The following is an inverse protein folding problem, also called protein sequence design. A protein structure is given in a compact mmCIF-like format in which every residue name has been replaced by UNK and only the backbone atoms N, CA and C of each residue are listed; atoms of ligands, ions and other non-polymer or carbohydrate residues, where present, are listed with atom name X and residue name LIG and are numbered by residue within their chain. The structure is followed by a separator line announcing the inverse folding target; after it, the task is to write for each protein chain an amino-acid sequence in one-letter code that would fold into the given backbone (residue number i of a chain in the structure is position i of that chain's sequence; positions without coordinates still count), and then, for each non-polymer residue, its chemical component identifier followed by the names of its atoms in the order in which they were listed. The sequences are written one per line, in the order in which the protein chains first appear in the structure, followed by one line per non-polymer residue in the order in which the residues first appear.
data_IF_895131104418
#
_entry.id   IF_895131104418
#
_cell.length_a   1.000
_cell.length_b   1.000
_cell.length_c   1.000
_cell.angle_alpha   90.00
_cell.angle_beta   90.00
_cell.angle_gamma   90.00
#
_symmetry.space_group_name_H-M   'P 1'
#
loop_
_entity.id
_entity.type
_entity.pdbx_description
1 polymer ?
#
# COMPACT_ATOMS: atom_id res chain seq x y z
N UNK A 1 23.60 -1.16 -2.29
CA UNK A 1 21.62 -1.64 -2.13
C UNK A 1 21.26 -2.35 -0.83
N UNK A 2 21.74 -3.77 -1.04
CA UNK A 2 20.63 -4.28 0.30
C UNK A 2 21.15 -4.22 1.61
N UNK A 3 22.92 -3.40 1.70
CA UNK A 3 23.25 -2.83 2.63
C UNK A 3 22.51 -1.55 3.07
N UNK A 4 21.84 -0.34 2.06
CA UNK A 4 21.71 0.92 2.22
C UNK A 4 20.08 0.44 2.69
N UNK A 5 19.26 -0.36 2.36
CA UNK A 5 18.10 -0.63 2.68
C UNK A 5 17.96 -1.31 3.96
N UNK A 6 19.43 -2.40 4.82
CA UNK A 6 19.10 -2.61 6.05
C UNK A 6 20.10 -1.23 6.73
N UNK A 7 20.33 -0.64 6.46
CA UNK A 7 20.98 0.60 7.28
C UNK A 7 20.07 1.65 7.61
N UNK A 8 18.80 1.32 6.46
CA UNK A 8 17.52 2.15 6.83
C UNK A 8 17.05 2.36 8.06
N UNK A 9 17.30 1.02 9.03
CA UNK A 9 16.51 0.41 10.10
C UNK A 9 17.91 0.39 11.20
N UNK A 10 19.28 0.12 10.51
CA UNK A 10 20.08 0.28 11.52
C UNK A 10 20.79 1.58 12.06
N UNK A 11 20.83 2.42 11.28
CA UNK A 11 22.03 3.80 10.96
C UNK A 11 20.86 4.73 10.20
N UNK A 12 19.68 5.27 10.26
CA UNK A 12 18.81 6.16 9.43
C UNK A 12 19.68 7.14 9.23
N UNK A 13 20.17 7.72 10.00
CA UNK A 13 20.76 9.11 9.60
C UNK A 13 21.88 9.26 8.78
N UNK A 14 22.74 8.12 8.99
CA UNK A 14 23.98 8.04 7.93
C UNK A 14 23.54 7.81 6.55
N UNK A 15 22.34 6.66 6.53
CA UNK A 15 21.61 6.42 5.28
C UNK A 15 21.23 7.65 4.65
N UNK A 16 20.34 8.49 5.31
CA UNK A 16 19.32 9.45 4.91
C UNK A 16 20.82 10.68 3.95
N UNK A 17 21.60 10.82 4.88
CA UNK A 17 22.74 11.86 4.55
C UNK A 17 23.57 11.65 3.03
N UNK A 18 23.69 10.12 3.15
CA UNK A 18 24.62 9.20 2.24
C UNK A 18 23.58 9.33 0.47
N UNK A 19 21.82 8.95 0.68
CA UNK A 19 21.73 9.14 -0.55
C UNK A 19 20.94 10.57 -0.74
N UNK A 20 21.15 11.18 -0.17
CA UNK A 20 20.95 12.83 -0.25
C UNK A 20 22.33 13.18 -1.47
N UNK A 21 23.64 13.08 -0.26
CA UNK A 21 24.63 13.56 -0.76
C UNK A 21 25.27 12.91 -2.32
N UNK A 22 24.70 11.32 -2.39
CA UNK A 22 25.21 10.66 -3.52
C UNK A 22 23.96 10.17 -4.02
N UNK A 23 23.30 11.30 -4.72
CA UNK A 23 21.91 11.44 -4.75
C UNK A 23 21.95 10.57 -6.51
N UNK A 24 21.35 9.52 -6.46
CA UNK A 24 20.88 8.82 -7.77
C UNK A 24 19.53 7.81 -7.71
N UNK A 25 18.48 8.84 -8.81
CA UNK A 25 17.31 8.32 -8.82
C UNK A 25 16.99 7.05 -9.07
N UNK A 26 17.98 5.99 -9.35
CA UNK A 26 17.62 4.53 -9.49
C UNK A 26 17.86 4.07 -8.57
N UNK A 27 18.30 4.26 -7.47
CA UNK A 27 18.03 3.76 -6.17
C UNK A 27 16.79 3.67 -5.38
N UNK A 28 15.81 4.33 -5.70
CA UNK A 28 14.63 4.35 -5.66
C UNK A 28 13.75 3.45 -5.91
N UNK A 29 14.52 2.55 -6.76
CA UNK A 29 13.81 1.82 -7.63
C UNK A 29 13.39 0.23 -6.68
N UNK A 30 15.05 0.18 -5.87
CA UNK A 30 14.48 -1.39 -4.95
C UNK A 30 13.54 -0.66 -3.63
N UNK A 31 13.77 0.10 -2.61
CA UNK A 31 12.76 0.37 -1.90
C UNK A 31 11.22 -0.01 -2.09
N UNK A 32 11.13 0.71 -3.36
CA UNK A 32 9.93 0.52 -4.11
C UNK A 32 9.33 -0.31 -4.43
N UNK A 33 10.10 -1.54 -5.49
CA UNK A 33 10.21 -2.68 -5.73
C UNK A 33 9.72 -3.89 -4.15
N UNK A 34 10.59 -3.65 -3.22
CA UNK A 34 10.25 -4.43 -2.27
C UNK A 34 9.19 -3.86 -1.55
N UNK A 35 8.88 -2.99 -1.41
CA UNK A 35 7.13 -3.10 -0.37
C UNK A 35 5.96 -3.31 -1.74
N UNK A 36 6.35 -2.90 -2.96
CA UNK A 36 5.60 -3.53 -3.95
C UNK A 36 5.45 -5.10 -3.63
N UNK A 37 6.38 -5.55 -3.79
CA UNK A 37 6.57 -7.10 -3.97
C UNK A 37 5.95 -7.64 -2.47
N UNK A 38 5.99 -7.34 -1.56
CA UNK A 38 5.80 -7.19 -0.06
C UNK A 38 3.69 -7.56 0.03
N UNK A 39 3.68 -6.16 -0.77
CA UNK A 39 2.17 -5.56 -0.72
C UNK A 39 1.38 -6.76 -1.55
N UNK A 40 1.91 -7.14 -2.68
CA UNK A 40 1.36 -8.72 -3.89
C UNK A 40 1.23 -9.93 -2.67
N UNK A 41 2.17 -10.35 -2.09
CA UNK A 41 2.52 -11.22 -0.95
C UNK A 41 1.13 -11.26 0.11
N UNK A 42 0.87 -9.82 0.95
CA UNK A 42 0.39 -9.77 1.39
C UNK A 42 -1.02 -9.99 0.93
N UNK A 43 -1.43 -9.13 -0.37
CA UNK A 43 -2.96 -9.80 -0.72
C UNK A 43 -2.93 -10.98 -1.25
N UNK A 44 -1.84 -11.55 -1.85
CA UNK A 44 -2.29 -13.13 -1.74
C UNK A 44 -2.49 -13.87 -0.58
N UNK A 45 -1.78 -13.63 0.32
CA UNK A 45 -2.29 -14.90 1.69
C UNK A 45 -2.98 -14.36 2.19
N UNK A 46 -3.69 -13.13 2.24
CA UNK A 46 -4.85 -12.09 3.14
C UNK A 46 -5.89 -12.54 1.73
N UNK A 47 -5.99 -12.89 0.77
CA UNK A 47 -7.02 -12.84 -0.19
C UNK A 47 -8.29 -13.28 0.19
N UNK A 48 -8.75 -14.41 1.22
CA UNK A 48 -10.14 -14.65 1.45
C UNK A 48 -10.44 -14.13 2.54
N UNK A 49 -9.95 -13.61 3.69
CA UNK A 49 -10.52 -12.49 4.56
C UNK A 49 -10.68 -11.17 3.72
N UNK A 50 -10.24 -10.31 3.05
CA UNK A 50 -10.03 -9.64 1.85
C UNK A 50 -10.99 -9.70 1.24
N UNK A 51 -11.72 -10.92 0.68
CA UNK A 51 -13.00 -11.13 0.29
C UNK A 51 -14.32 -11.37 0.71
N UNK A 52 -14.02 -11.61 2.35
CA UNK A 52 -14.91 -11.65 3.00
C UNK A 52 -15.32 -10.38 3.63
N UNK A 53 -14.39 -9.74 4.00
CA UNK A 53 -14.52 -8.11 4.52
C UNK A 53 -15.24 -7.53 3.05
N UNK A 54 -14.59 -7.36 1.69
CA UNK A 54 -15.54 -6.69 1.03
C UNK A 54 -16.94 -6.96 0.59
N UNK A 55 -17.54 -8.48 0.64
CA UNK A 55 -18.23 -9.05 0.82
C UNK A 55 -19.54 -8.71 2.18
N UNK A 56 -19.31 -8.48 2.93
CA UNK A 56 -19.48 -8.01 4.16
C UNK A 56 -19.86 -6.60 3.88
N UNK A 57 -19.20 -5.91 3.36
CA UNK A 57 -19.95 -4.22 3.15
C UNK A 57 -20.45 -4.36 2.03
N UNK A 58 -20.27 -5.06 0.82
CA UNK A 58 -21.40 -4.95 -0.47
C UNK A 58 -22.76 -5.30 0.53
N UNK A 59 -22.81 -6.47 1.19
CA UNK A 59 -24.38 -6.47 1.73
C UNK A 59 -24.48 -5.85 2.63
N UNK A 60 -23.95 -4.86 3.05
CA UNK A 60 -24.01 -3.58 4.71
C UNK A 60 -24.96 -2.46 3.70
N UNK A 61 -24.32 -1.99 2.55
CA UNK A 61 -24.33 -1.27 1.73
C UNK A 61 -25.63 -1.25 1.08
N UNK A 62 -25.93 -2.85 -0.17
CA UNK A 62 -27.05 -2.79 -0.59
C UNK A 62 -27.97 -3.14 0.23
N UNK A 63 -28.55 -4.17 1.41
CA UNK A 63 -29.34 -4.32 1.99
C UNK A 63 -29.66 -2.85 2.53
N UNK A 64 -28.95 -1.78 2.93
CA UNK A 64 -29.15 -0.72 4.33
C UNK A 64 -29.93 0.33 2.96
N UNK A 65 -29.75 0.17 1.70
CA UNK A 65 -30.39 1.04 0.59
C UNK A 65 -31.38 0.69 0.46
N UNK A 66 -32.46 1.66 0.37
CA UNK A 66 -33.96 2.21 0.67
C UNK A 66 -34.59 2.23 -0.62
N UNK A 67 -33.42 2.98 -1.73
CA UNK A 67 -33.92 2.51 -2.82
C UNK A 67 -33.71 1.69 -4.05
N UNK A 68 -33.66 0.51 -3.77
CA UNK A 68 -33.41 -1.14 -4.24
C UNK A 68 -34.46 -1.87 -3.85
N UNK A 69 -35.24 -2.49 -4.45
CA UNK A 69 -35.81 -3.40 -4.50
C UNK A 69 -35.78 -4.73 -4.31
N UNK A 70 -35.90 -5.39 -3.43
CA UNK A 70 -35.65 -6.75 -2.42
C UNK A 70 -35.38 -7.81 -4.55
N UNK A 71 -36.09 -7.89 -5.49
CA UNK A 71 -35.43 -8.35 -6.39
C UNK A 71 -34.03 -7.87 -7.20
N UNK A 72 -34.03 -6.37 -7.24
CA UNK A 72 -32.60 -6.50 -7.42
C UNK A 72 -31.69 -6.30 -6.74
N UNK A 73 -31.66 -6.43 -5.47
CA UNK A 73 -31.06 -6.85 -4.33
C UNK A 73 -30.62 -7.60 -4.59
N UNK A 74 -31.40 -9.04 -4.98
CA UNK A 74 -30.86 -10.22 -4.92
C UNK A 74 -30.28 -10.50 -6.15
N UNK A 75 -30.57 -9.37 -7.34
CA UNK A 75 -29.54 -9.94 -8.63
C UNK A 75 -28.07 -9.12 -8.67
N UNK A 76 -28.18 -8.34 -7.49
CA UNK A 76 -27.07 -7.27 -7.67
C UNK A 76 -26.16 -8.16 -6.65
N UNK A 77 -27.12 -8.61 -5.32
CA UNK A 77 -26.02 -9.24 -4.34
C UNK A 77 -25.16 -10.83 -5.13
N UNK A 78 -25.78 -11.45 -6.12
CA UNK A 78 -25.37 -12.34 -7.02
C UNK A 78 -24.20 -12.17 -7.69
N UNK A 79 -24.79 -10.67 -8.52
CA UNK A 79 -23.51 -10.56 -9.70
C UNK A 79 -22.37 -9.82 -8.50
N UNK A 80 -22.11 -8.99 -7.52
CA UNK A 80 -21.08 -9.01 -6.60
C UNK A 80 -20.10 -10.30 -6.03
N UNK A 81 -21.25 -11.53 -5.43
CA UNK A 81 -20.55 -12.65 -4.78
C UNK A 81 -19.84 -12.97 -5.84
N UNK A 82 -20.00 -13.10 -7.04
CA UNK A 82 -19.08 -14.08 -8.46
C UNK A 82 -18.03 -13.21 -8.38
N UNK A 83 -18.14 -12.32 -8.78
CA UNK A 83 -17.14 -11.19 -8.92
C UNK A 83 -15.92 -10.67 -7.79
N UNK A 84 -16.15 -11.22 -6.22
CA UNK A 84 -15.45 -10.86 -4.99
C UNK A 84 -14.84 -12.06 -5.07
N UNK A 85 -15.22 -13.41 -4.81
CA UNK A 85 -15.05 -15.04 -4.99
C UNK A 85 -14.33 -15.51 -6.03
N UNK A 86 -14.57 -15.35 -7.63
CA UNK A 86 -13.97 -15.42 -8.35
C UNK A 86 -12.87 -15.16 -8.42
N UNK A 87 -11.72 -16.12 -8.20
CA UNK A 87 -10.17 -16.31 -8.42
C UNK A 87 -10.35 -16.34 -9.64
N UNK A 88 -10.59 -17.16 -10.78
CA UNK A 88 -10.84 -16.68 -12.33
C UNK A 88 -10.68 -15.26 -13.08
N UNK A 89 -10.32 -14.72 -13.46
CA UNK A 89 -10.46 -13.49 -14.36
C UNK A 89 -9.33 -12.39 -14.44
N UNK A 90 -9.72 -11.77 -15.47
CA UNK A 90 -8.80 -10.49 -15.77
C UNK A 90 -9.26 -9.47 -14.01
N UNK A 91 -10.31 -9.55 -13.35
CA UNK A 91 -10.65 -8.60 -12.27
C UNK A 91 -10.14 -9.32 -11.29
N UNK A 92 -9.51 -10.59 -10.92
CA UNK A 92 -9.04 -10.77 -9.65
C UNK A 92 -8.11 -10.01 -9.85
N UNK A 93 -7.02 -10.13 -10.62
CA UNK A 93 -5.65 -10.09 -11.35
C UNK A 93 -5.59 -8.31 -11.60
N UNK A 94 -6.71 -7.72 -11.82
CA UNK A 94 -6.62 -5.91 -11.22
C UNK A 94 -6.55 -5.60 -10.14
N UNK A 95 -7.59 -6.42 -9.01
CA UNK A 95 -7.68 -6.13 -7.60
C UNK A 95 -6.38 -6.01 -7.38
N UNK A 96 -6.02 -7.17 -7.01
CA UNK A 96 -3.91 -6.82 -6.72
C UNK A 96 -3.20 -6.10 -7.09
N UNK A 97 -3.18 -5.91 -8.21
CA UNK A 97 -2.18 -4.80 -9.33
C UNK A 97 -2.62 -3.53 -8.71
N UNK A 98 -3.94 -3.09 -8.41
CA UNK A 98 -4.49 -2.08 -7.84
C UNK A 98 -4.04 -1.88 -6.75
N UNK A 99 -4.03 -2.65 -5.70
CA UNK A 99 -3.41 -2.57 -4.82
C UNK A 99 -2.25 -2.55 -4.31
N UNK A 100 -1.39 -3.37 -5.10
CA UNK A 100 0.20 -3.00 -5.05
C UNK A 100 0.58 -1.12 -5.47
N UNK A 101 -0.02 -0.64 -6.65
CA UNK A 101 -0.35 0.24 -7.31
C UNK A 101 0.19 1.53 -6.32
N UNK A 102 -0.97 0.93 -5.37
CA UNK A 102 -1.72 1.72 -4.32
C UNK A 102 -0.10 2.73 -3.31
N UNK A 103 1.09 1.62 -3.43
CA UNK A 103 1.91 2.33 -2.59
C UNK A 103 2.85 3.25 -3.47
N UNK A 104 3.61 3.15 -4.86
CA UNK A 104 3.94 3.87 -6.02
C UNK A 104 2.96 5.38 -5.59
N UNK A 105 1.98 5.44 -5.90
CA UNK A 105 1.12 6.89 -5.80
C UNK A 105 1.18 7.22 -4.50
N UNK A 106 0.87 6.61 -3.46
CA UNK A 106 0.98 7.28 -2.00
C UNK A 106 2.64 7.62 -2.14
N UNK A 107 3.20 6.94 -2.13
CA UNK A 107 5.17 7.48 -2.29
C UNK A 107 5.29 8.94 -3.15
N UNK A 108 4.24 8.90 -4.39
CA UNK A 108 4.45 10.25 -5.00
C UNK A 108 3.91 11.25 -4.80
N UNK A 109 2.73 10.98 -4.08
CA UNK A 109 1.58 11.89 -3.86
C UNK A 109 2.37 12.64 -2.15
N UNK A 110 2.78 11.92 -1.49
CA UNK A 110 3.97 12.76 -0.28
C UNK A 110 4.98 13.09 -0.55
N UNK A 111 5.76 12.51 -1.78
CA UNK A 111 6.76 13.37 -2.67
C UNK A 111 6.58 14.63 -2.72
N UNK A 112 5.33 15.33 -3.46
CA UNK A 112 4.49 16.16 -4.15
C UNK A 112 4.73 17.16 -2.68
N UNK A 113 4.03 16.75 -1.64
CA UNK A 113 3.38 17.16 -1.02
C UNK A 113 4.53 18.24 -0.18
N UNK A 114 5.43 17.46 0.23
CA UNK A 114 6.60 17.57 0.65
C UNK A 114 7.81 18.41 0.37
N UNK A 115 7.66 18.26 -0.98
CA UNK A 115 8.44 19.06 -1.95
C UNK A 115 7.60 20.54 -1.89
N UNK A 116 6.49 20.32 -2.06
CA UNK A 116 6.05 22.00 -2.27
C UNK A 116 5.62 22.31 -0.69
N UNK A 117 5.61 22.06 0.34
CA UNK A 117 5.39 22.41 1.76
C UNK A 117 6.85 23.54 1.81
N UNK A 118 8.03 22.02 1.44
CA UNK A 118 9.37 22.04 1.76
C UNK A 118 9.99 24.03 0.95
N UNK A 119 9.31 23.82 -0.25
CA UNK A 119 9.88 24.83 -1.21
C UNK A 119 8.60 26.08 -0.52
N UNK A 120 7.82 26.32 -0.12
CA UNK A 120 7.08 27.30 -0.06
C UNK A 120 7.30 27.97 1.19
N UNK A 121 6.89 27.08 1.81
CA UNK A 121 6.87 27.71 3.25
C UNK A 121 7.98 27.34 4.46
N UNK A 122 8.91 26.29 3.83
CA UNK A 122 10.52 26.48 4.81
C UNK A 122 11.76 26.85 3.72
N UNK A 123 11.86 27.77 2.23
CA UNK A 123 12.46 27.97 1.45
C UNK A 123 13.47 26.73 1.01
N UNK A 124 13.02 25.71 1.25
CA UNK A 124 13.74 24.78 0.42
C UNK A 124 14.07 24.84 -1.23
N UNK A 125 14.92 24.60 -1.51
CA UNK A 125 15.88 24.39 -2.94
C UNK A 125 15.30 22.74 -4.25
N UNK A 126 14.85 21.69 -2.94
CA UNK A 126 14.80 20.21 -3.58
C UNK A 126 13.90 20.32 -4.42
N UNK A 127 14.63 19.52 -5.56
CA UNK A 127 13.85 18.86 -6.54
C UNK A 127 12.76 17.90 -6.00
N UNK A 128 11.81 17.46 -7.11
CA UNK A 128 10.89 16.09 -6.91
C UNK A 128 11.16 14.95 -6.76
N UNK A 129 12.46 14.57 -7.78
CA UNK A 129 13.28 13.44 -7.20
C UNK A 129 14.13 12.99 -6.24
N UNK A 130 14.61 14.45 -5.89
CA UNK A 130 15.35 13.93 -4.72
C UNK A 130 14.31 13.82 -3.49
N UNK A 131 13.44 14.21 -3.70
CA UNK A 131 12.54 14.51 -2.20
C UNK A 131 11.86 12.95 -2.52
N UNK A 132 11.30 12.71 -3.64
CA UNK A 132 11.13 11.19 -4.55
C UNK A 132 12.19 10.04 -3.64
N UNK A 133 13.12 9.89 -3.85
CA UNK A 133 13.98 9.41 -3.22
C UNK A 133 14.26 9.22 -2.04
N UNK A 134 13.97 10.21 -1.17
CA UNK A 134 13.78 10.37 0.21
C UNK A 134 12.91 9.79 0.63
N UNK A 135 11.78 9.57 -0.16
CA UNK A 135 10.37 9.27 0.61
C UNK A 135 10.66 7.67 0.09
N UNK A 136 10.70 6.94 -0.93
CA UNK A 136 11.09 5.65 -0.88
C UNK A 136 12.19 5.23 0.22
N UNK A 137 12.65 5.52 0.48
CA UNK A 137 13.34 4.96 1.82
C UNK A 137 12.92 5.35 3.51
N UNK A 138 12.12 6.54 3.67
CA UNK A 138 11.20 6.70 4.40
C UNK A 138 10.48 5.50 4.34
N UNK A 139 9.45 5.24 3.39
CA UNK A 139 8.60 4.29 3.10
C UNK A 139 9.16 2.57 3.54
N UNK A 140 10.27 2.52 4.04
CA UNK A 140 10.99 1.10 4.66
C UNK A 140 10.64 0.53 5.44
N UNK A 141 10.04 1.29 6.67
CA UNK A 141 9.57 0.88 7.95
C UNK A 141 8.08 -0.13 7.93
N UNK A 142 7.17 0.41 6.36
CA UNK A 142 6.39 -0.24 5.81
C UNK A 142 6.62 -1.57 5.34
N UNK A 143 7.36 -1.76 5.13
CA UNK A 143 7.87 -3.31 4.69
C UNK A 143 8.12 -4.05 5.84
N UNK A 144 8.55 -3.89 6.77
CA UNK A 144 8.65 -4.56 8.13
C UNK A 144 7.18 -4.30 8.53
N UNK A 145 6.48 -3.58 8.76
CA UNK A 145 4.56 -3.55 8.69
C UNK A 145 4.41 -5.04 8.19
N UNK A 146 4.65 -5.00 6.92
CA UNK A 146 4.34 -5.66 5.90
C UNK A 146 4.59 -7.10 6.33
N UNK A 147 5.86 -7.69 6.48
CA UNK A 147 6.28 -9.11 7.35
C UNK A 147 5.84 -9.26 8.27
N UNK A 148 5.06 -8.30 9.57
CA UNK A 148 5.13 -8.96 10.77
C UNK A 148 3.53 -8.82 10.95
N UNK A 149 2.64 -7.65 9.91
CA UNK A 149 1.57 -7.72 10.11
C UNK A 149 0.87 -8.71 9.29
N UNK A 150 1.41 -8.96 8.24
CA UNK A 150 0.41 -10.29 7.09
C UNK A 150 -0.01 -11.08 8.18
N UNK A 151 1.55 -11.85 8.86
CA UNK A 151 0.94 -13.64 9.56
C UNK A 151 -0.37 -13.12 10.53
N UNK A 152 -0.14 -12.17 11.51
CA UNK A 152 -1.08 -11.69 12.81
C UNK A 152 -2.29 -12.04 11.99
N UNK A 153 -2.90 -10.94 10.80
CA UNK A 153 -3.86 -11.04 10.14
C UNK A 153 -4.45 -11.94 9.45
N UNK A 154 -3.73 -12.79 9.07
CA UNK A 154 -3.83 -14.24 8.55
C UNK A 154 -4.43 -14.96 9.87
N UNK A 155 -3.33 -15.32 10.97
CA UNK A 155 -3.83 -16.36 12.30
C UNK A 155 -4.68 -15.80 12.65
N UNK A 156 -4.91 -14.33 12.75
CA UNK A 156 -6.53 -13.73 13.87
C UNK A 156 -7.32 -13.40 12.82
N UNK A 157 -7.92 -13.76 11.62
CA UNK A 157 -8.99 -13.55 10.65
C UNK A 157 -9.18 -11.99 10.82
N UNK A 158 -8.18 -11.26 11.14
CA UNK A 158 -8.41 -9.83 11.62
C UNK A 158 -7.83 -8.77 10.80
N UNK A 159 -8.38 -8.26 9.74
CA UNK A 159 -7.45 -7.20 8.81
C UNK A 159 -7.01 -6.05 9.65
N UNK A 160 -8.23 -5.58 10.62
CA UNK A 160 -7.80 -4.55 11.06
C UNK A 160 -6.73 -4.42 12.36
N UNK A 161 -5.59 -4.37 11.72
CA UNK A 161 -4.47 -4.49 12.86
C UNK A 161 -3.55 -3.61 12.67
N UNK A 162 -3.41 -2.98 13.77
CA UNK A 162 -2.43 -1.75 13.23
C UNK A 162 -1.17 -2.13 14.56
N UNK A 163 0.30 -2.19 13.51
CA UNK A 163 1.37 -2.15 14.21
C UNK A 163 2.49 -0.69 14.67
N UNK A 164 1.69 0.36 13.72
CA UNK A 164 2.41 1.66 13.97
C UNK A 164 3.68 1.82 13.29
N UNK A 165 3.62 0.99 12.68
CA UNK A 165 5.50 0.47 12.08
C UNK A 165 5.00 0.89 10.42
N UNK A 166 4.45 1.54 9.76
CA UNK A 166 3.78 2.45 8.89
C UNK A 166 2.69 3.64 8.99
N UNK A 167 2.62 3.87 7.98
CA UNK A 167 1.82 5.29 7.25
C UNK A 167 0.74 4.70 6.34
#
# INVERSE_FOLDING_TARGET
MIATIINTFTAPGETFDNIVKDYNWKQAMMPLALIMGLAIISGFVLSDQIADLQWDQIQKSINNNPNISEEQKQEILGSQYDRVYSRSGASSIFTYVTMALSWPIRIVFWSLFSMLVGNLFLGGGSGFSRVFLVACFAYLPSALELIIKTPIQYITENLMIYTGFGV
#
